data_IF_016527149126
#
_entry.id   IF_016527149126
#
_cell.length_a   1.000
_cell.length_b   1.000
_cell.length_c   1.000
_cell.angle_alpha   90.00
_cell.angle_beta   90.00
_cell.angle_gamma   90.00
#
_symmetry.space_group_name_H-M   'P 1'
#
loop_
_entity.id
_entity.type
_entity.pdbx_description
1 polymer ?
#
# COMPACT_ATOMS: atom_id res chain seq x y z
N UNK A 1 -5.42 -47.75 -8.24
CA UNK A 1 -5.81 -46.11 -8.03
C UNK A 1 -6.85 -46.04 -9.41
N UNK A 2 -7.73 -45.18 -9.07
CA UNK A 2 -9.08 -45.58 -10.36
C UNK A 2 -8.86 -44.35 -11.50
N UNK A 3 -8.46 -45.13 -13.00
CA UNK A 3 -7.50 -43.69 -13.67
C UNK A 3 -8.45 -43.04 -14.28
N UNK A 4 -9.61 -42.75 -13.89
CA UNK A 4 -10.40 -41.72 -14.13
C UNK A 4 -10.22 -40.06 -13.68
N UNK A 5 -9.43 -40.19 -13.08
CA UNK A 5 -8.88 -38.86 -12.37
C UNK A 5 -7.72 -38.09 -13.53
N UNK A 6 -7.51 -38.83 -13.91
CA UNK A 6 -6.51 -38.34 -15.58
C UNK A 6 -6.50 -38.34 -16.47
N UNK A 7 -8.78 -37.91 -16.18
CA UNK A 7 -8.90 -37.59 -17.83
C UNK A 7 -8.57 -35.90 -18.32
N UNK A 8 -8.56 -35.35 -19.58
CA UNK A 8 -7.78 -34.00 -20.00
C UNK A 8 -9.25 -33.05 -19.14
N UNK A 9 -10.67 -33.24 -19.28
CA UNK A 9 -11.25 -32.46 -18.85
C UNK A 9 -11.15 -32.24 -16.88
N UNK A 10 -10.90 -33.10 -16.39
CA UNK A 10 -10.86 -33.15 -14.96
C UNK A 10 -9.45 -32.51 -14.18
N UNK A 11 -8.51 -33.05 -14.75
CA UNK A 11 -7.18 -32.20 -14.67
C UNK A 11 -7.40 -30.14 -15.11
N UNK A 12 -7.88 -30.22 -16.66
CA UNK A 12 -8.10 -28.90 -16.82
C UNK A 12 -9.11 -28.10 -15.88
N UNK A 13 -9.85 -28.44 -15.28
CA UNK A 13 -10.98 -28.23 -13.98
C UNK A 13 -10.30 -28.13 -12.77
N UNK A 14 -9.28 -28.79 -12.01
CA UNK A 14 -9.08 -28.51 -11.22
C UNK A 14 -7.39 -27.75 -11.36
N UNK A 15 -6.99 -27.65 -12.16
CA UNK A 15 -6.31 -26.42 -12.87
C UNK A 15 -6.75 -25.07 -12.75
N UNK A 16 -7.75 -24.84 -13.05
CA UNK A 16 -8.52 -24.04 -13.33
C UNK A 16 -9.08 -23.49 -11.91
N UNK A 17 -9.51 -24.47 -10.89
CA UNK A 17 -10.12 -24.10 -9.74
C UNK A 17 -9.01 -24.34 -8.83
N UNK A 18 -7.87 -24.35 -9.12
CA UNK A 18 -6.42 -24.12 -7.92
C UNK A 18 -5.89 -22.63 -8.67
N UNK A 19 -5.92 -22.41 -9.78
CA UNK A 19 -5.50 -21.05 -10.79
C UNK A 19 -6.24 -19.59 -9.86
N UNK A 20 -7.81 -20.27 -9.91
CA UNK A 20 -8.59 -19.20 -8.82
C UNK A 20 -8.46 -18.80 -7.70
N UNK A 21 -7.92 -20.03 -7.03
CA UNK A 21 -8.06 -20.05 -6.10
C UNK A 21 -6.38 -18.89 -5.01
N UNK A 22 -5.16 -19.52 -6.26
CA UNK A 22 -4.38 -18.47 -6.25
C UNK A 22 -4.25 -17.48 -6.23
N UNK A 23 -5.36 -16.80 -7.52
CA UNK A 23 -5.66 -15.87 -7.49
C UNK A 23 -6.56 -14.76 -6.67
N UNK A 24 -7.55 -15.69 -6.00
CA UNK A 24 -8.03 -14.93 -4.78
C UNK A 24 -7.22 -14.63 -3.32
N UNK A 25 -6.32 -15.88 -3.11
CA UNK A 25 -5.79 -15.42 -2.28
C UNK A 25 -4.42 -14.36 -2.42
N UNK A 26 -4.21 -14.08 -3.87
CA UNK A 26 -3.45 -12.92 -4.42
C UNK A 26 -4.22 -11.48 -4.14
N UNK A 27 -5.22 -11.61 -4.24
CA UNK A 27 -5.80 -10.13 -4.47
C UNK A 27 -6.34 -10.47 -2.75
N UNK A 28 -6.67 -11.38 -1.63
CA UNK A 28 -6.53 -11.47 -0.53
C UNK A 28 -5.70 -10.68 0.32
N UNK A 29 -4.54 -11.20 0.02
CA UNK A 29 -3.09 -10.72 0.40
C UNK A 29 -2.54 -9.10 0.17
N UNK A 30 -3.30 -8.81 -0.99
CA UNK A 30 -2.97 -7.47 -1.61
C UNK A 30 -3.67 -6.07 -0.66
N UNK A 31 -5.05 -6.85 -0.29
CA UNK A 31 -5.93 -6.28 0.40
C UNK A 31 -5.50 -5.75 1.65
N UNK A 32 -5.28 -7.07 2.33
CA UNK A 32 -4.34 -6.93 3.77
C UNK A 32 -3.19 -6.36 3.68
N UNK A 33 -2.02 -6.30 2.78
CA UNK A 33 -1.13 -5.52 2.52
C UNK A 33 -1.49 -3.91 2.39
N UNK A 34 -2.56 -3.43 1.45
CA UNK A 34 -2.83 -2.13 1.67
C UNK A 34 -3.52 -1.82 2.48
N UNK A 35 -4.50 -2.38 3.68
CA UNK A 35 -4.55 -1.65 4.59
C UNK A 35 -4.25 -1.81 5.84
N UNK A 36 -3.15 -2.26 5.81
CA UNK A 36 -2.01 -2.91 6.87
C UNK A 36 -1.22 -1.46 6.55
N UNK A 37 -0.84 -0.95 4.93
CA UNK A 37 0.30 0.24 4.47
C UNK A 37 -0.81 1.42 5.11
N UNK A 38 -1.95 1.35 5.00
CA UNK A 38 -2.56 3.09 5.64
C UNK A 38 -3.13 3.24 6.64
N UNK A 39 -3.23 1.97 7.58
CA UNK A 39 -3.30 1.71 8.92
C UNK A 39 -1.54 2.50 9.44
N UNK A 40 -0.74 2.54 9.30
CA UNK A 40 0.61 2.72 9.43
C UNK A 40 0.88 4.39 9.40
N UNK A 41 0.25 4.52 7.89
CA UNK A 41 0.44 5.91 7.71
C UNK A 41 -0.32 6.89 8.37
N UNK A 42 -1.61 6.08 8.66
CA UNK A 42 -2.54 6.80 9.27
C UNK A 42 -2.29 6.97 10.77
N UNK A 43 -1.26 6.07 11.68
CA UNK A 43 -0.76 6.50 12.89
C UNK A 43 0.35 7.01 13.11
N UNK A 44 1.13 7.38 12.35
CA UNK A 44 2.40 7.81 11.67
C UNK A 44 1.43 9.39 11.99
N UNK A 45 0.68 10.07 10.96
CA UNK A 45 -0.15 10.69 10.64
C UNK A 45 -0.85 11.58 11.90
N UNK A 46 -1.77 10.64 12.87
CA UNK A 46 -2.10 10.94 14.36
C UNK A 46 -1.33 11.20 15.30
N UNK A 47 0.57 11.02 14.91
CA UNK A 47 1.25 11.08 16.02
C UNK A 47 1.67 13.11 15.78
N UNK A 48 1.50 13.29 14.74
CA UNK A 48 1.15 14.81 14.10
C UNK A 48 -0.17 15.65 14.35
N UNK A 49 -1.34 15.06 14.55
CA UNK A 49 -2.47 15.63 14.80
C UNK A 49 -3.29 14.97 15.86
N UNK A 50 -3.92 15.88 16.16
CA UNK A 50 -5.39 15.99 17.20
C UNK A 50 -6.28 14.55 16.38
N UNK A 51 -6.69 14.92 15.57
CA UNK A 51 -7.57 13.81 14.80
C UNK A 51 -6.84 12.94 13.77
N UNK A 52 -7.57 11.81 13.46
CA UNK A 52 -7.29 10.19 12.42
C UNK A 52 -7.84 11.53 11.09
N UNK A 53 -6.77 11.53 10.20
CA UNK A 53 -7.12 11.91 9.22
C UNK A 53 -8.10 10.76 8.11
N UNK A 54 -9.42 10.95 8.22
CA UNK A 54 -9.85 10.14 7.51
C UNK A 54 -9.98 10.24 5.93
N UNK A 55 -9.88 11.21 5.51
CA UNK A 55 -9.15 11.72 4.00
C UNK A 55 -7.83 10.75 3.74
N UNK A 56 -7.07 10.18 3.68
CA UNK A 56 -6.00 9.95 3.36
C UNK A 56 -6.07 9.03 2.01
N UNK A 57 -5.84 9.31 1.51
CA UNK A 57 -5.33 8.17 -0.06
C UNK A 57 -4.07 7.77 -0.07
N UNK A 58 -3.78 6.66 -0.01
CA UNK A 58 -2.69 6.01 -0.19
C UNK A 58 -2.77 4.97 -1.66
N UNK A 59 -1.68 5.28 -2.90
CA UNK A 59 -2.09 4.68 -3.89
C UNK A 59 -0.52 4.01 -4.23
N UNK A 60 -0.73 3.21 -4.92
CA UNK A 60 0.37 2.14 -4.69
C UNK A 60 0.44 1.51 -6.11
N UNK A 61 1.96 1.71 -6.89
CA UNK A 61 2.34 1.36 -7.77
C UNK A 61 3.16 -0.32 -7.36
N UNK A 62 2.31 -1.29 -7.47
CA UNK A 62 2.57 -2.68 -7.50
C UNK A 62 3.33 -3.46 -9.09
N UNK A 63 4.95 -3.36 -9.04
CA UNK A 63 4.83 -4.33 -9.95
C UNK A 63 5.90 -5.49 -9.52
N UNK A 64 4.86 -6.87 -9.16
CA UNK A 64 4.88 -8.01 -9.39
C UNK A 64 5.88 -8.48 -10.21
N UNK A 65 6.43 -9.78 -9.63
CA UNK A 65 5.92 -11.25 -8.94
C UNK A 65 6.45 -11.55 -7.81
N UNK A 66 6.00 -11.81 -6.58
CA UNK A 66 6.18 -12.92 -5.46
C UNK A 66 6.89 -12.62 -4.49
N UNK A 67 8.42 -11.93 -4.71
CA UNK A 67 9.49 -11.88 -3.61
C UNK A 67 8.90 -11.05 -2.26
N UNK A 68 8.65 -9.80 -2.71
CA UNK A 68 9.26 -8.83 -1.47
C UNK A 68 7.84 -7.66 -1.23
N UNK A 69 6.65 -8.20 -0.90
CA UNK A 69 5.82 -7.63 0.29
C UNK A 69 5.60 -5.97 0.32
N UNK A 70 6.56 -4.89 -0.15
CA UNK A 70 6.37 -3.92 -0.15
C UNK A 70 5.98 -3.22 -1.36
N UNK A 71 5.35 -2.05 -1.72
CA UNK A 71 5.03 -1.09 -2.79
C UNK A 71 6.68 -0.67 -3.55
N UNK A 72 6.91 -0.48 -4.49
CA UNK A 72 7.74 0.41 -5.33
C UNK A 72 8.01 1.90 -5.11
N UNK A 73 6.68 2.31 -5.25
CA UNK A 73 6.53 3.58 -5.10
C UNK A 73 4.82 3.81 -4.38
N UNK A 74 4.85 4.67 -3.54
CA UNK A 74 3.66 5.02 -2.44
C UNK A 74 4.02 6.18 -2.51
N UNK A 75 2.31 6.46 -3.07
CA UNK A 75 1.68 8.30 -3.29
C UNK A 75 0.81 8.62 -1.99
N UNK A 76 1.13 9.57 -1.03
CA UNK A 76 0.29 9.54 -0.02
C UNK A 76 -0.60 10.86 -0.34
N UNK A 77 -1.68 11.00 -0.33
CA UNK A 77 -2.39 12.16 -0.47
C UNK A 77 -3.00 12.35 0.67
N UNK A 78 -2.46 13.90 1.51
CA UNK A 78 -3.28 13.90 2.84
C UNK A 78 -4.13 15.48 2.73
N UNK A 79 -5.12 15.85 3.15
CA UNK A 79 -5.72 17.06 3.57
C UNK A 79 -5.01 18.23 4.77
N UNK A 80 -4.57 19.20 4.47
CA UNK A 80 -3.88 20.06 5.43
C UNK A 80 -4.27 20.53 6.08
N UNK A 81 -5.63 20.46 6.14
CA UNK A 81 -7.12 21.12 6.86
C UNK A 81 -7.08 20.08 8.15
N UNK A 82 -6.74 18.73 7.73
CA UNK A 82 -6.84 17.48 8.62
C UNK A 82 -5.40 17.51 9.96
N UNK A 83 -4.67 18.22 8.84
CA UNK A 83 -3.09 17.93 10.01
C UNK A 83 -2.43 19.06 9.55
N UNK A 84 -3.09 20.11 10.30
CA UNK A 84 -2.30 21.77 9.91
C UNK A 84 -0.58 21.59 10.09
N UNK A 85 -0.21 21.03 11.01
CA UNK A 85 1.41 20.33 10.94
C UNK A 85 1.97 20.42 9.40
N UNK A 86 1.08 19.73 8.86
CA UNK A 86 2.03 19.42 7.22
C UNK A 86 2.10 20.48 6.39
N UNK A 87 1.16 21.52 6.79
CA UNK A 87 1.53 23.05 6.02
C UNK A 87 3.05 23.18 6.09
N UNK A 88 3.86 23.24 7.31
CA UNK A 88 5.24 23.20 6.83
C UNK A 88 5.98 22.26 5.89
N UNK A 89 6.87 22.71 5.85
CA UNK A 89 7.77 21.75 4.61
C UNK A 89 8.67 21.09 6.13
N UNK A 90 9.41 21.17 6.76
CA UNK A 90 10.26 20.55 7.84
C UNK A 90 9.24 19.35 8.52
N UNK A 91 8.35 19.79 8.93
CA UNK A 91 7.44 18.77 9.70
C UNK A 91 6.78 17.39 8.19
N UNK A 92 6.59 18.19 7.17
CA UNK A 92 6.01 17.56 6.38
C UNK A 92 7.24 16.24 5.61
N UNK A 93 8.57 17.05 5.72
CA UNK A 93 9.72 16.06 5.24
C UNK A 93 9.89 14.47 6.73
N UNK A 94 9.75 15.38 7.64
CA UNK A 94 9.94 14.85 9.16
C UNK A 94 9.53 13.18 8.87
N UNK A 95 7.99 13.18 8.28
CA UNK A 95 6.58 12.81 8.40
C UNK A 95 7.31 11.10 6.97
N UNK A 96 7.62 12.02 5.64
CA UNK A 96 7.88 11.74 4.72
C UNK A 96 8.92 10.55 5.03
N UNK A 97 9.74 11.36 6.07
CA UNK A 97 11.11 10.22 6.52
C UNK A 97 11.03 9.30 7.03
N UNK A 98 9.74 9.44 8.11
CA UNK A 98 9.72 8.39 9.21
C UNK A 98 8.91 7.38 7.94
N UNK A 99 7.75 7.76 7.28
CA UNK A 99 7.23 6.64 6.42
C UNK A 99 8.40 5.77 5.39
N UNK A 100 9.22 6.74 5.12
CA UNK A 100 9.91 5.94 4.14
C UNK A 100 10.77 4.82 5.25
N UNK A 101 11.25 5.24 6.06
CA UNK A 101 12.36 4.21 6.88
C UNK A 101 11.39 3.05 7.62
N UNK A 102 10.24 3.08 7.64
CA UNK A 102 9.54 2.35 7.80
C UNK A 102 9.08 0.84 7.01
N UNK A 103 9.40 1.40 5.74
CA UNK A 103 9.09 0.89 4.80
C UNK A 103 10.44 0.29 3.91
N UNK A 104 11.65 0.94 4.35
CA UNK A 104 12.94 0.52 4.38
C UNK A 104 13.20 1.39 2.88
N UNK A 105 12.23 2.04 2.43
CA UNK A 105 12.39 2.90 0.77
C UNK A 105 13.70 3.86 0.81
N UNK A 106 14.40 4.15 -0.54
CA UNK A 106 15.24 5.21 -0.77
C UNK A 106 15.28 6.49 -0.73
N UNK A 107 14.01 6.80 -1.23
CA UNK A 107 13.39 8.21 -1.43
C UNK A 107 11.70 8.68 -0.83
N UNK A 108 11.90 10.04 -0.61
CA UNK A 108 10.64 10.81 -0.35
C UNK A 108 10.69 12.28 -0.90
N UNK A 109 9.26 12.20 -1.50
CA UNK A 109 9.55 13.40 -1.82
C UNK A 109 8.46 14.18 -1.81
N UNK A 110 8.62 14.93 -1.14
CA UNK A 110 7.02 15.97 -0.68
C UNK A 110 6.61 17.14 -1.71
N UNK A 111 5.59 17.70 -1.41
CA UNK A 111 5.14 18.51 -2.44
C UNK A 111 3.64 19.02 -1.66
N UNK A 112 3.53 20.61 -1.81
CA UNK A 112 2.12 21.21 -1.55
C UNK A 112 1.21 21.74 -2.80
N UNK A 113 -0.15 21.20 -2.97
CA UNK A 113 -0.97 21.24 -3.76
C UNK A 113 -2.30 21.50 -3.41
N UNK A 114 -2.67 22.87 -4.18
CA UNK A 114 -4.08 23.27 -3.75
C UNK A 114 -4.52 22.63 -1.98
N UNK A 115 -4.14 22.87 -0.92
CA UNK A 115 -4.43 22.28 0.35
C UNK A 115 -4.25 20.99 0.55
N UNK A 116 -3.66 19.99 -0.22
CA UNK A 116 -3.28 19.01 -0.21
C UNK A 116 -1.59 18.96 -0.37
N UNK A 117 -1.11 17.84 1.11
CA UNK A 117 0.51 17.66 0.71
C UNK A 117 0.12 16.38 0.34
N UNK A 118 1.88 16.45 -0.51
CA UNK A 118 1.59 15.22 -1.28
C UNK A 118 2.65 14.34 -0.49
N UNK A 119 3.03 13.20 -0.57
CA UNK A 119 4.47 12.61 -0.69
C UNK A 119 4.35 11.61 -1.95
N UNK A 120 5.27 10.69 -2.52
CA UNK A 120 6.16 10.02 -3.21
C UNK A 120 7.27 9.38 -2.61
N UNK A 121 6.40 8.46 -2.03
CA UNK A 121 8.08 7.41 -1.63
C UNK A 121 8.09 6.25 -2.83
N UNK A 122 9.88 6.31 -2.93
CA UNK A 122 9.90 5.45 -3.70
C UNK A 122 11.47 4.67 -3.16
N UNK A 123 11.30 3.32 -3.79
CA UNK A 123 12.38 2.50 -3.18
C UNK A 123 13.63 2.72 -4.05
#
# INVERSE_FOLDING_TARGET
MPDWLLTPPTVTLLAAFVTLAALAAIIGYLAVTADGMRCTVQAVLRSYGDHLPEHVRVRYLWHMPFTWGYPRIMHIRVPVSEVPRIRDEEQANRIGQQIRDTYEMGGARTWLRRGYRYWTITR
#
